data_IF_940096395236
#
_entry.id   IF_940096395236
#
_cell.length_a   1.000
_cell.length_b   1.000
_cell.length_c   1.000
_cell.angle_alpha   90.00
_cell.angle_beta   90.00
_cell.angle_gamma   90.00
#
_symmetry.space_group_name_H-M   'P 1'
#
loop_
_entity.id
_entity.type
_entity.pdbx_description
1 polymer ?
#
# COMPACT_ATOMS: atom_id res chain seq x y z
N UNK A 1 -8.39 12.69 21.08
CA UNK A 1 -8.89 11.58 20.44
C UNK A 1 -7.06 11.43 21.25
N UNK A 2 -7.07 10.08 21.91
CA UNK A 2 -5.37 9.77 22.34
C UNK A 2 -4.75 8.65 21.22
N UNK A 3 -4.17 8.37 21.20
CA UNK A 3 -3.12 7.49 20.35
C UNK A 3 -3.42 5.86 20.66
N UNK A 4 -3.98 5.94 21.90
CA UNK A 4 -4.57 4.40 21.89
C UNK A 4 -6.59 4.41 21.53
N UNK A 5 -6.99 5.31 21.54
CA UNK A 5 -8.39 5.23 21.11
C UNK A 5 -8.33 5.33 19.40
N UNK A 6 -7.08 6.39 18.60
CA UNK A 6 -6.84 6.15 17.50
C UNK A 6 -6.99 4.53 16.99
N UNK A 7 -6.05 3.78 17.46
CA UNK A 7 -5.79 2.41 17.20
C UNK A 7 -6.55 1.63 17.35
N UNK A 8 -7.53 2.00 18.01
CA UNK A 8 -9.00 1.23 17.88
C UNK A 8 -9.87 1.08 16.67
N UNK A 9 -10.22 2.67 16.19
CA UNK A 9 -11.02 3.17 15.20
C UNK A 9 -10.35 3.37 13.73
N UNK A 10 -8.91 2.21 13.93
CA UNK A 10 -8.25 2.24 12.70
C UNK A 10 -8.61 2.33 11.17
N UNK A 11 -9.79 1.29 11.12
CA UNK A 11 -10.57 1.07 10.45
C UNK A 11 -11.71 2.27 9.74
N UNK A 12 -12.07 2.48 10.68
CA UNK A 12 -13.34 3.92 10.35
C UNK A 12 -12.35 5.40 9.54
N UNK A 13 -10.84 5.14 10.08
CA UNK A 13 -10.37 6.16 9.13
C UNK A 13 -9.48 6.14 8.52
N UNK A 14 -9.36 6.19 6.92
CA UNK A 14 -8.64 6.17 6.30
C UNK A 14 -7.87 7.10 5.77
N UNK A 15 -6.44 7.19 5.29
CA UNK A 15 -5.31 8.41 5.11
C UNK A 15 -5.28 7.99 3.61
N UNK A 16 -5.56 8.39 2.37
CA UNK A 16 -4.85 8.92 1.17
C UNK A 16 -3.63 9.49 1.33
N UNK A 17 -2.83 8.89 0.60
CA UNK A 17 -1.43 9.72 0.38
C UNK A 17 -1.41 10.52 -0.93
N UNK A 18 -0.52 11.10 -0.91
CA UNK A 18 -0.47 11.96 -2.14
C UNK A 18 0.04 11.42 -3.57
N UNK A 19 0.95 10.14 -3.34
CA UNK A 19 1.79 9.29 -4.30
C UNK A 19 0.82 8.16 -4.79
N UNK A 20 0.65 7.50 -5.77
CA UNK A 20 -0.19 6.66 -6.64
C UNK A 20 0.95 5.31 -6.63
N UNK A 21 0.63 4.76 -5.37
CA UNK A 21 1.00 3.49 -5.51
C UNK A 21 0.26 2.06 -5.68
N UNK A 22 0.93 1.06 -6.74
CA UNK A 22 -0.06 0.30 -7.38
C UNK A 22 0.86 -0.72 -8.06
N UNK A 23 -0.02 -2.05 -7.84
CA UNK A 23 1.12 -2.72 -8.65
C UNK A 23 0.82 -2.66 -10.04
N UNK A 24 1.72 -2.95 -10.74
CA UNK A 24 1.47 -2.15 -12.40
C UNK A 24 0.79 -2.80 -13.30
N UNK A 25 1.56 -4.24 -12.71
CA UNK A 25 0.83 -5.95 -13.89
C UNK A 25 -0.42 -5.78 -13.58
N UNK A 26 -1.24 -5.62 -12.88
CA UNK A 26 -2.57 -5.71 -12.12
C UNK A 26 -3.62 -4.49 -13.18
N UNK A 27 -4.51 -5.37 -13.74
CA UNK A 27 -5.65 -4.55 -13.97
C UNK A 27 -6.47 -4.04 -13.11
N UNK A 28 -7.30 -2.42 -13.86
CA UNK A 28 -7.67 -1.49 -12.88
C UNK A 28 -8.71 -2.54 -12.01
N UNK A 29 -9.88 -3.07 -12.96
CA UNK A 29 -10.74 -4.13 -12.49
C UNK A 29 -10.03 -5.47 -11.64
N UNK A 30 -8.59 -5.59 -11.80
CA UNK A 30 -8.37 -6.51 -10.19
C UNK A 30 -7.79 -5.97 -9.25
N UNK A 31 -7.21 -4.84 -9.49
CA UNK A 31 -6.93 -4.19 -7.80
C UNK A 31 -8.16 -3.32 -6.94
N UNK A 32 -9.49 -3.04 -8.21
CA UNK A 32 -10.46 -2.86 -7.37
C UNK A 32 -11.38 -3.80 -6.65
N UNK A 33 -11.23 -5.35 -7.40
CA UNK A 33 -11.67 -6.50 -6.84
C UNK A 33 -11.21 -6.59 -5.59
N UNK A 34 -9.88 -6.52 -5.50
CA UNK A 34 -9.04 -6.79 -4.20
C UNK A 34 -9.27 -6.12 -2.79
N UNK A 35 -9.32 -4.82 -3.59
CA UNK A 35 -9.98 -3.56 -2.32
C UNK A 35 -11.18 -3.91 -1.41
N UNK A 36 -12.39 -4.46 -2.68
CA UNK A 36 -13.98 -4.42 -2.02
C UNK A 36 -13.45 -5.91 -1.63
N UNK A 37 -13.31 -6.58 -2.00
CA UNK A 37 -13.52 -8.23 -1.55
C UNK A 37 -13.44 -8.40 0.04
N UNK A 38 -11.90 -7.37 0.09
CA UNK A 38 -11.08 -7.43 1.75
C UNK A 38 -12.48 -5.86 2.43
N UNK A 39 -13.24 -5.64 1.90
CA UNK A 39 -13.94 -4.52 2.68
C UNK A 39 -15.45 -4.88 2.13
N UNK A 40 -16.00 -5.86 2.18
CA UNK A 40 -17.28 -6.93 1.80
C UNK A 40 -18.18 -6.37 2.91
N UNK A 41 -19.10 -5.83 3.47
CA UNK A 41 -19.92 -6.07 4.23
C UNK A 41 -20.30 -6.91 4.43
N UNK A 42 -20.87 -7.89 5.67
CA UNK A 42 -21.27 -9.06 5.88
C UNK A 42 -22.97 -9.39 5.75
N UNK A 43 -23.47 -7.90 6.21
CA UNK A 43 -24.75 -7.73 5.76
C UNK A 43 -25.31 -6.93 4.60
N UNK A 44 -25.50 -7.82 3.68
CA UNK A 44 -25.46 -6.92 2.31
C UNK A 44 -27.15 -6.79 1.90
N UNK A 45 -28.15 -6.47 0.79
CA UNK A 45 -29.41 -6.87 0.50
C UNK A 45 -29.99 -8.16 0.02
N UNK A 46 -31.11 -8.85 0.74
CA UNK A 46 -31.40 -9.67 0.81
C UNK A 46 -31.06 -10.15 -0.61
N UNK A 47 -30.32 -11.52 -0.79
CA UNK A 47 -30.54 -12.39 -1.98
C UNK A 47 -29.41 -12.27 -2.91
N UNK A 48 -28.29 -11.20 -2.30
CA UNK A 48 -26.99 -10.53 -3.29
C UNK A 48 -26.09 -10.92 -3.28
N UNK A 49 -25.39 -11.74 -3.78
CA UNK A 49 -24.46 -12.88 -4.00
C UNK A 49 -22.88 -11.66 -3.53
N UNK A 50 -21.55 -12.24 -3.05
CA UNK A 50 -20.86 -11.43 -2.65
C UNK A 50 -20.22 -11.23 -3.82
N UNK A 51 -19.96 -11.75 -4.77
CA UNK A 51 -19.24 -11.42 -6.39
C UNK A 51 -20.00 -10.40 -6.56
N UNK A 52 -21.13 -10.17 -6.96
CA UNK A 52 -22.17 -9.34 -7.36
C UNK A 52 -22.14 -8.19 -6.99
N UNK A 53 -22.48 -7.83 -5.54
CA UNK A 53 -21.51 -6.82 -4.66
C UNK A 53 -20.83 -6.48 -5.09
N UNK A 54 -19.85 -6.84 -5.04
CA UNK A 54 -18.26 -6.28 -5.30
C UNK A 54 -18.19 -5.89 -7.09
N UNK A 55 -19.02 -6.23 -8.09
CA UNK A 55 -18.70 -5.91 -9.41
C UNK A 55 -19.95 -4.84 -9.64
N UNK A 56 -21.31 -4.66 -9.14
CA UNK A 56 -21.87 -3.69 -8.66
C UNK A 56 -20.93 -2.18 -8.27
N UNK A 57 -20.40 -2.63 -6.86
CA UNK A 57 -19.66 -1.12 -6.28
C UNK A 57 -18.65 -0.95 -7.04
N UNK A 58 -17.94 -1.65 -7.69
CA UNK A 58 -16.67 -1.52 -8.62
C UNK A 58 -17.43 -0.71 -9.52
N UNK A 59 -18.46 -1.01 -10.35
CA UNK A 59 -19.05 -0.27 -11.52
C UNK A 59 -19.18 1.08 -11.30
N UNK A 60 -20.32 1.08 -10.47
CA UNK A 60 -20.15 2.49 -9.53
C UNK A 60 -19.62 3.34 -9.05
N UNK A 61 -18.46 3.17 -8.74
CA UNK A 61 -17.09 3.62 -8.34
C UNK A 61 -16.08 4.12 -9.54
N UNK A 62 -16.16 3.40 -10.42
CA UNK A 62 -15.92 3.88 -11.69
C UNK A 62 -16.32 4.71 -12.26
N UNK A 63 -17.59 4.66 -12.40
CA UNK A 63 -18.27 5.40 -13.11
C UNK A 63 -18.49 6.53 -12.40
N UNK A 64 -18.46 7.18 -11.20
CA UNK A 64 -18.43 7.98 -10.56
C UNK A 64 -16.85 9.41 -11.25
N UNK A 65 -16.21 8.02 -11.00
CA UNK A 65 -14.70 8.94 -11.58
C UNK A 65 -14.25 9.10 -12.69
N UNK A 66 -15.51 8.46 -13.97
CA UNK A 66 -15.07 8.47 -15.18
C UNK A 66 -14.24 8.05 -15.80
N UNK A 67 -13.94 6.16 -15.26
CA UNK A 67 -13.10 6.06 -15.48
C UNK A 67 -13.14 4.09 -15.88
N UNK A 68 -14.60 4.05 -16.38
CA UNK A 68 -15.32 2.69 -16.17
C UNK A 68 -14.85 2.05 -17.64
N UNK A 69 -14.14 2.59 -18.44
CA UNK A 69 -13.25 2.23 -19.85
C UNK A 69 -11.79 1.71 -19.48
N UNK A 70 -11.30 1.82 -18.28
CA UNK A 70 -10.05 1.53 -18.16
C UNK A 70 -10.23 0.32 -17.19
N UNK A 71 -11.35 -0.13 -16.85
CA UNK A 71 -11.76 -1.63 -16.51
C UNK A 71 -10.68 -3.05 -17.00
N UNK A 72 -10.59 -2.97 -18.00
CA UNK A 72 -9.31 -4.19 -18.51
C UNK A 72 -8.11 -3.54 -18.80
N UNK A 73 -7.97 -2.47 -18.71
CA UNK A 73 -6.47 -1.49 -18.40
C UNK A 73 -5.45 -2.28 -17.43
N UNK A 74 -4.15 -2.08 -17.84
CA UNK A 74 -3.31 -2.56 -16.72
C UNK A 74 -2.95 -0.98 -15.72
N UNK A 75 -2.74 -0.69 -14.44
CA UNK A 75 -2.73 0.19 -13.81
C UNK A 75 -1.55 0.93 -14.51
N UNK A 76 -0.02 -0.26 -14.83
CA UNK A 76 0.84 0.42 -15.19
C UNK A 76 1.68 1.16 -14.43
N UNK A 77 2.87 2.05 -14.55
CA UNK A 77 3.72 2.72 -14.09
C UNK A 77 4.60 3.28 -15.34
N UNK A 78 6.18 3.99 -14.57
CA UNK A 78 6.53 4.34 -15.41
C UNK A 78 7.72 3.56 -16.52
N UNK A 79 7.62 2.31 -16.28
CA UNK A 79 8.10 1.31 -17.37
C UNK A 79 7.30 0.39 -17.88
N UNK A 80 6.00 0.38 -17.43
CA UNK A 80 4.93 -0.97 -17.78
C UNK A 80 3.33 0.27 -18.30
N UNK A 81 3.81 0.46 -19.42
CA UNK A 81 2.29 0.72 -19.71
C UNK A 81 1.30 0.78 -19.60
N UNK A 82 0.22 1.28 -19.21
CA UNK A 82 -0.99 1.52 -18.73
C UNK A 82 -2.13 2.23 -18.71
N UNK A 83 -2.77 2.66 -17.93
CA UNK A 83 -3.63 3.57 -17.38
C UNK A 83 -2.99 5.39 -17.75
N UNK A 84 -3.34 6.20 -18.35
CA UNK A 84 -2.77 7.68 -17.88
C UNK A 84 -2.71 8.23 -16.75
N UNK A 85 -1.53 9.07 -16.35
CA UNK A 85 -1.00 9.70 -14.89
C UNK A 85 -2.33 9.95 -14.24
N UNK A 86 -3.45 10.96 -14.79
CA UNK A 86 -4.39 11.24 -14.27
C UNK A 86 -5.51 10.17 -14.06
N UNK A 87 -5.77 9.10 -14.92
CA UNK A 87 -6.71 7.83 -14.19
C UNK A 87 -6.11 6.86 -13.62
N UNK A 88 -4.55 6.82 -13.45
CA UNK A 88 -4.03 6.51 -12.52
C UNK A 88 -4.32 6.97 -10.94
N UNK A 89 -3.82 8.45 -10.86
CA UNK A 89 -5.01 9.43 -9.31
C UNK A 89 -6.50 8.70 -9.27
N UNK A 90 -7.02 8.49 -10.25
CA UNK A 90 -8.57 8.26 -10.33
C UNK A 90 -8.58 7.04 -9.43
N UNK A 91 -7.82 5.69 -10.26
CA UNK A 91 -7.44 4.23 -9.66
C UNK A 91 -7.37 4.51 -7.89
N UNK A 92 -6.73 5.14 -7.63
CA UNK A 92 -6.17 5.73 -5.93
C UNK A 92 -7.22 6.09 -5.11
N UNK A 93 -8.27 7.20 -6.03
CA UNK A 93 -8.80 7.29 -5.39
C UNK A 93 -9.68 6.16 -5.10
N UNK A 94 -10.57 5.76 -6.52
CA UNK A 94 -11.37 4.80 -6.46
C UNK A 94 -10.78 3.80 -5.41
N UNK A 95 -10.14 3.12 -4.78
CA UNK A 95 -9.38 2.19 -3.85
C UNK A 95 -9.71 2.60 -2.41
N UNK A 96 -9.77 4.20 -2.27
CA UNK A 96 -9.83 4.81 -0.81
C UNK A 96 -11.43 4.61 -0.89
N UNK A 97 -12.10 4.99 -1.90
CA UNK A 97 -13.57 5.26 -1.91
C UNK A 97 -14.34 3.65 -1.68
N UNK A 98 -13.57 2.74 -1.88
CA UNK A 98 -13.86 0.85 -2.01
C UNK A 98 -13.52 0.60 -0.73
N UNK A 99 -12.73 1.60 0.49
CA UNK A 99 -12.91 1.20 1.77
C UNK A 99 -13.74 1.47 2.59
N UNK A 100 -14.82 2.09 2.14
CA UNK A 100 -15.78 3.11 2.80
C UNK A 100 -16.07 3.07 4.24
N UNK A 101 -15.12 3.83 4.34
CA UNK A 101 -14.31 4.38 5.76
C UNK A 101 -15.72 5.57 6.10
N UNK A 102 -15.62 5.75 7.22
CA UNK A 102 -16.86 7.33 7.38
C UNK A 102 -15.80 8.19 7.87
N UNK A 103 -14.71 8.67 8.09
CA UNK A 103 -13.86 8.92 7.77
C UNK A 103 -12.38 8.98 7.41
N UNK A 104 -12.53 10.07 6.28
CA UNK A 104 -11.52 10.11 4.96
C UNK A 104 -10.47 11.37 5.36
N UNK A 105 -9.28 10.77 5.44
CA UNK A 105 -8.13 11.98 5.26
C UNK A 105 -7.37 12.03 3.33
N UNK A 106 -7.58 13.21 2.86
CA UNK A 106 -7.16 13.27 1.63
C UNK A 106 -6.16 13.84 1.49
N UNK A 107 -4.59 13.36 1.17
CA UNK A 107 -3.77 14.62 0.93
C UNK A 107 -3.40 14.89 -0.72
N UNK A 108 -3.76 16.54 -0.44
CA UNK A 108 -3.77 16.82 -1.97
C UNK A 108 -4.00 15.78 -3.04
N UNK A 109 -5.56 15.30 -3.09
CA UNK A 109 -6.29 14.28 -3.71
C UNK A 109 -6.24 14.88 -5.62
N UNK A 110 -6.48 16.10 -5.60
CA UNK A 110 -6.23 17.14 -6.54
C UNK A 110 -5.56 17.11 -7.97
N UNK A 111 -3.91 16.42 -7.47
CA UNK A 111 -2.97 16.64 -8.14
C UNK A 111 -2.60 15.87 -9.12
N UNK A 112 -2.54 16.84 -10.52
CA UNK A 112 -2.43 15.87 -11.98
C UNK A 112 -3.73 15.58 -12.45
N UNK A 113 -4.69 15.68 -11.92
CA UNK A 113 -6.19 16.22 -12.72
C UNK A 113 -6.90 17.71 -12.94
N UNK A 114 -7.19 17.28 -14.23
CA UNK A 114 -7.64 18.63 -14.76
C UNK A 114 -8.52 18.97 -14.18
N UNK A 115 -8.81 20.57 -14.73
CA UNK A 115 -9.21 21.19 -13.89
C UNK A 115 -10.97 20.91 -13.40
N UNK A 116 -11.48 19.89 -14.96
CA UNK A 116 -13.29 19.63 -14.85
C UNK A 116 -13.13 18.86 -13.65
N UNK A 117 -12.42 17.85 -13.96
CA UNK A 117 -12.36 16.40 -13.05
C UNK A 117 -11.72 16.86 -11.75
N UNK A 118 -11.01 17.80 -11.05
CA UNK A 118 -10.80 17.98 -9.67
C UNK A 118 -11.94 18.74 -8.91
N UNK A 119 -12.79 19.50 -9.69
CA UNK A 119 -14.25 20.17 -9.23
C UNK A 119 -15.13 18.86 -9.04
N UNK A 120 -15.30 17.73 -10.79
CA UNK A 120 -16.10 17.32 -9.98
C UNK A 120 -16.26 15.98 -9.26
N UNK A 121 -14.46 15.98 -8.37
CA UNK A 121 -14.07 15.09 -8.04
C UNK A 121 -14.35 15.48 -6.24
N UNK A 122 -14.24 16.52 -6.15
CA UNK A 122 -14.56 17.41 -4.99
C UNK A 122 -16.20 17.65 -4.80
N UNK A 123 -16.87 17.36 -5.80
CA UNK A 123 -18.33 17.08 -5.69
C UNK A 123 -18.79 16.01 -5.12
N UNK A 124 -17.86 14.53 -5.72
CA UNK A 124 -17.82 13.20 -5.04
C UNK A 124 -17.69 13.36 -3.79
N UNK A 125 -16.69 14.16 -2.91
CA UNK A 125 -16.53 13.84 -1.86
C UNK A 125 -17.83 14.59 -0.92
N UNK A 126 -18.22 15.46 -1.96
CA UNK A 126 -19.63 16.29 -0.84
C UNK A 126 -20.68 15.47 -0.44
N UNK A 127 -21.02 14.69 -2.12
CA UNK A 127 -21.97 13.79 -2.06
C UNK A 127 -21.62 12.99 -1.49
N UNK A 128 -20.76 11.79 -0.75
CA UNK A 128 -20.19 11.22 -0.04
C UNK A 128 -20.53 11.72 1.23
N UNK A 129 -20.44 12.89 1.45
CA UNK A 129 -20.35 13.34 2.91
C UNK A 129 -21.70 13.84 3.01
N UNK A 130 -22.84 13.93 2.33
CA UNK A 130 -24.04 14.42 2.46
C UNK A 130 -25.11 13.01 2.40
N UNK A 131 -24.42 11.97 1.64
CA UNK A 131 -25.36 10.80 1.21
C UNK A 131 -24.83 9.57 2.53
N UNK A 132 -23.75 9.34 2.79
CA UNK A 132 -23.42 8.32 3.58
C UNK A 132 -22.86 8.67 4.55
N UNK A 133 -23.56 10.00 5.20
CA UNK A 133 -22.56 10.44 6.31
C UNK A 133 -21.19 10.84 6.59
N UNK A 134 -20.01 10.87 5.75
CA UNK A 134 -18.78 10.75 6.05
C UNK A 134 -18.30 12.16 6.40
N UNK A 135 -17.38 12.21 7.46
CA UNK A 135 -16.36 13.14 7.52
C UNK A 135 -15.33 12.96 6.61
N UNK A 136 -15.09 14.38 5.75
CA UNK A 136 -14.15 14.21 4.47
C UNK A 136 -12.93 15.48 5.33
N UNK A 137 -12.20 15.54 4.94
CA UNK A 137 -10.87 16.01 5.50
C UNK A 137 -10.21 16.13 4.33
N UNK A 138 -9.37 17.25 3.60
CA UNK A 138 -8.61 17.35 2.49
C UNK A 138 -7.64 18.16 2.71
N UNK A 139 -6.39 18.14 2.02
CA UNK A 139 -5.61 19.48 2.09
C UNK A 139 -5.51 19.69 0.42
N UNK A 140 -5.48 21.01 0.27
CA UNK A 140 -5.88 21.11 -1.42
C UNK A 140 -4.65 22.31 -1.18
N UNK A 141 -4.32 21.67 -2.60
CA UNK A 141 -3.05 22.93 -3.11
C UNK A 141 -3.59 23.48 -4.80
N UNK A 142 -3.40 24.78 -4.66
CA UNK A 142 -4.28 25.72 -6.00
C UNK A 142 -5.71 25.41 -5.90
N UNK A 143 -6.53 25.42 -4.76
CA UNK A 143 -7.63 24.91 -4.73
C UNK A 143 -8.92 26.18 -6.04
N UNK A 144 -8.89 25.94 -6.71
CA UNK A 144 -10.32 26.88 -7.20
C UNK A 144 -11.17 27.23 -6.67
N UNK A 145 -12.37 28.03 -7.22
CA UNK A 145 -13.06 28.94 -6.42
C UNK A 145 -14.80 27.46 -6.31
N UNK A 146 -14.31 26.67 -7.62
CA UNK A 146 -15.47 25.82 -7.95
C UNK A 146 -14.94 24.41 -6.66
N UNK A 147 -13.66 24.21 -6.45
CA UNK A 147 -13.80 23.10 -5.51
C UNK A 147 -13.86 23.50 -3.89
N UNK A 148 -13.61 25.04 -3.52
CA UNK A 148 -13.42 25.41 -2.17
C UNK A 148 -14.58 25.81 -1.65
N UNK A 149 -15.63 25.83 -2.74
CA UNK A 149 -17.23 26.21 -2.31
C UNK A 149 -18.03 24.57 -1.99
N UNK A 150 -17.20 23.46 -2.24
CA UNK A 150 -17.36 22.15 -2.17
C UNK A 150 -17.32 21.74 -0.61
N UNK A 151 -16.54 22.57 0.19
CA UNK A 151 -16.45 22.21 2.03
C UNK A 151 -17.24 23.37 2.46
N UNK A 152 -17.55 22.78 3.91
CA UNK A 152 -18.63 23.58 4.81
C UNK A 152 -17.33 23.92 5.88
N UNK A 153 -16.08 23.46 5.85
CA UNK A 153 -15.61 24.23 7.09
C UNK A 153 -13.80 24.31 6.17
N UNK A 154 -13.32 25.30 6.26
CA UNK A 154 -11.65 25.87 6.30
C UNK A 154 -10.49 25.66 7.48
N UNK A 155 -9.59 25.22 7.20
CA UNK A 155 -8.76 25.33 8.18
C UNK A 155 -7.26 26.44 7.48
N UNK A 156 -7.02 27.62 7.86
CA UNK A 156 -5.92 27.47 7.60
C UNK A 156 -4.42 27.77 8.36
N UNK A 157 -3.15 27.21 7.82
CA UNK A 157 -2.17 27.04 8.77
C UNK A 157 -1.22 28.09 8.21
N UNK A 158 -0.80 28.82 9.23
CA UNK A 158 0.52 29.48 9.10
C UNK A 158 1.65 29.01 10.22
N UNK A 159 2.66 28.41 9.54
CA UNK A 159 3.83 28.10 10.19
C UNK A 159 3.68 26.86 11.54
N UNK A 160 2.75 25.99 11.25
CA UNK A 160 1.90 25.07 11.98
C UNK A 160 1.14 25.74 13.03
N UNK A 161 0.52 26.51 12.83
CA UNK A 161 -0.37 27.41 14.11
C UNK A 161 -1.57 27.65 12.95
N UNK A 162 -2.73 27.78 14.24
CA UNK A 162 -3.85 27.71 13.49
C UNK A 162 -4.53 29.27 13.41
N UNK A 163 -4.38 29.58 11.95
CA UNK A 163 -4.75 31.33 11.58
C UNK A 163 -6.33 31.46 11.57
N UNK A 164 -6.89 30.36 11.00
CA UNK A 164 -8.17 30.65 10.81
C UNK A 164 -8.99 28.73 11.27
N UNK A 165 -9.90 28.40 11.49
CA UNK A 165 -10.82 27.24 11.59
C UNK A 165 -11.82 27.82 11.53
N UNK A 166 -13.21 27.47 10.54
CA UNK A 166 -14.78 27.50 10.65
C UNK A 166 -15.41 27.52 9.18
N UNK A 167 -16.27 28.23 9.06
CA UNK A 167 -16.99 27.98 7.72
C UNK A 167 -16.62 28.94 6.82
N UNK A 168 -16.62 28.16 6.32
CA UNK A 168 -15.61 28.78 4.71
C UNK A 168 -16.16 29.80 4.21
N UNK A 169 -17.50 30.08 3.88
CA UNK A 169 -18.28 31.58 3.85
C UNK A 169 -17.75 32.93 5.00
N UNK A 170 -17.56 32.67 5.96
CA UNK A 170 -16.58 33.85 6.92
C UNK A 170 -14.81 33.98 6.48
N UNK A 171 -14.86 32.86 6.44
CA UNK A 171 -12.97 32.60 6.32
C UNK A 171 -12.60 34.28 5.21
N UNK A 172 -13.16 34.32 4.37
CA UNK A 172 -12.79 35.90 3.19
C UNK A 172 -13.16 37.20 4.45
N UNK A 173 -14.24 37.12 4.90
CA UNK A 173 -14.60 38.32 5.37
C UNK A 173 -13.68 38.50 7.00
N UNK A 174 -13.29 37.67 7.65
CA UNK A 174 -12.43 37.47 8.85
C UNK A 174 -10.81 38.17 8.43
N UNK A 175 -10.25 37.94 7.25
CA UNK A 175 -8.87 38.11 6.50
C UNK A 175 -9.33 39.81 6.13
N UNK A 176 -10.75 40.02 5.87
CA UNK A 176 -11.04 41.47 5.10
C UNK A 176 -10.92 42.42 6.47
N UNK A 177 -11.36 42.10 7.36
CA UNK A 177 -11.72 42.85 8.50
C UNK A 177 -10.49 42.68 9.73
N UNK A 178 -9.51 41.90 9.13
CA UNK A 178 -8.09 42.13 9.89
C UNK A 178 -7.75 42.82 8.98
N UNK A 179 -7.70 43.93 7.46
CA UNK A 179 -7.43 44.97 7.21
C UNK A 179 -6.79 44.02 5.65
N UNK A 180 -6.90 42.82 5.27
CA UNK A 180 -5.96 42.12 4.27
C UNK A 180 -7.28 42.22 2.84
N UNK A 181 -6.57 42.76 1.79
CA UNK A 181 -7.19 42.56 0.74
C UNK A 181 -7.18 41.55 -0.20
N UNK A 182 -8.82 40.94 -0.59
CA UNK A 182 -9.10 40.00 -1.44
C UNK A 182 -9.16 40.57 -2.76
N UNK A 183 -7.96 40.34 -3.84
CA UNK A 183 -8.29 41.33 -4.91
C UNK A 183 -9.81 40.53 -5.75
N UNK A 184 -10.22 41.59 -6.49
CA UNK A 184 -11.24 41.36 -7.49
C UNK A 184 -11.33 40.26 -8.17
N UNK A 185 -12.17 38.97 -8.49
CA UNK A 185 -11.19 38.26 -9.09
C UNK A 185 -10.60 37.14 -8.57
N UNK A 186 -9.93 36.85 -7.48
CA UNK A 186 -9.06 36.08 -7.24
C UNK A 186 -9.73 34.97 -6.33
N UNK A 187 -9.44 33.76 -6.78
CA UNK A 187 -9.79 32.74 -5.68
C UNK A 187 -9.69 32.41 -4.65
N UNK A 188 -10.74 32.56 -3.69
CA UNK A 188 -10.54 32.65 -2.20
C UNK A 188 -9.66 31.88 -1.58
N UNK A 189 -9.20 30.48 -1.88
CA UNK A 189 -8.13 29.73 -1.22
C UNK A 189 -6.93 30.30 -1.72
N UNK A 190 -6.29 30.91 -2.28
CA UNK A 190 -5.48 31.16 -2.98
C UNK A 190 -5.07 32.26 -2.24
N UNK A 191 -5.95 33.55 -1.92
CA UNK A 191 -6.51 34.50 -0.90
C UNK A 191 -5.75 34.15 0.61
N UNK A 192 -6.57 32.70 1.07
CA UNK A 192 -5.82 32.63 2.25
C UNK A 192 -4.66 32.08 2.43
N UNK A 193 -4.71 32.01 1.73
CA UNK A 193 -2.78 30.73 1.76
C UNK A 193 -1.71 32.72 1.69
N UNK A 194 -2.21 33.34 0.74
CA UNK A 194 -1.22 34.17 0.74
C UNK A 194 -1.58 35.53 1.82
N UNK A 195 -2.34 34.77 2.72
CA UNK A 195 -2.04 36.36 3.76
C UNK A 195 -1.16 35.90 4.49
N UNK A 196 -1.09 34.66 5.00
CA UNK A 196 -0.04 33.95 5.68
C UNK A 196 1.82 34.01 5.25
N UNK A 197 1.52 34.52 3.86
CA UNK A 197 3.05 34.76 3.30
C UNK A 197 3.23 36.09 3.66
N UNK A 198 4.02 36.38 3.47
CA UNK A 198 4.50 38.42 3.86
C UNK A 198 4.87 39.24 2.92
N UNK A 199 5.14 38.30 1.83
CA UNK A 199 5.53 39.04 -0.16
C UNK A 199 4.48 38.97 -0.79
N UNK A 200 3.52 37.94 -0.48
CA UNK A 200 1.57 37.57 -1.04
C UNK A 200 1.22 38.54 -0.76
N UNK A 201 0.76 39.01 0.82
CA UNK A 201 -0.25 39.55 0.91
C UNK A 201 -0.54 40.79 0.51
N UNK A 202 -1.47 41.63 0.24
CA UNK A 202 -2.08 42.80 0.40
C UNK A 202 -2.71 43.35 1.68
N UNK A 203 -1.93 44.39 1.94
CA UNK A 203 -2.78 45.10 3.07
C UNK A 203 -3.49 46.29 2.72
N UNK A 204 -4.83 46.40 3.32
CA UNK A 204 -5.01 47.84 3.27
C UNK A 204 -4.40 48.77 3.26
N UNK A 205 -4.25 50.19 2.73
CA UNK A 205 -3.34 51.18 2.91
C UNK A 205 -3.95 51.48 4.88
N UNK A 206 -2.76 51.67 5.04
CA UNK A 206 -2.85 52.48 6.53
C UNK A 206 -3.51 51.65 7.45
N UNK A 207 -2.64 50.43 7.35
CA UNK A 207 -3.21 49.09 8.42
C UNK A 207 -1.95 48.32 7.96
N UNK A 208 -0.73 48.71 7.41
CA UNK A 208 0.44 47.81 7.53
C UNK A 208 0.81 47.63 9.04
N UNK A 209 0.75 48.21 10.01
CA UNK A 209 1.54 48.56 11.52
C UNK A 209 -0.22 47.12 12.26
N UNK A 210 -1.01 46.86 12.08
CA UNK A 210 -2.30 46.64 12.74
C UNK A 210 -2.82 44.97 12.16
N UNK A 211 -2.07 44.77 10.93
CA UNK A 211 -2.21 43.39 10.77
C UNK A 211 -1.10 42.61 11.22
N UNK A 212 -2.08 41.14 11.87
CA UNK A 212 -0.55 40.23 12.24
C UNK A 212 0.34 40.15 11.11
N UNK A 213 1.26 40.27 11.86
CA UNK A 213 2.65 39.71 10.88
C UNK A 213 3.50 37.99 11.06
N UNK A 214 3.72 37.73 12.29
CA UNK A 214 3.68 36.57 12.72
C UNK A 214 2.87 35.27 12.52
N UNK A 215 3.12 34.06 12.79
CA UNK A 215 1.78 33.02 13.03
C UNK A 215 1.45 33.17 14.39
N UNK A 216 2.21 33.54 15.42
CA UNK A 216 1.84 33.27 16.63
C UNK A 216 0.35 34.62 16.79
N UNK A 217 1.07 35.84 16.13
CA UNK A 217 0.02 36.80 15.99
C UNK A 217 -1.79 36.46 15.49
N UNK A 218 -0.83 35.70 14.54
CA UNK A 218 -2.79 34.83 14.06
C UNK A 218 -3.56 34.09 14.69
N UNK A 219 -2.40 32.99 15.27
CA UNK A 219 -3.40 32.56 16.48
C UNK A 219 -4.08 33.21 17.64
N UNK A 220 -3.18 34.33 17.78
CA UNK A 220 -4.14 35.08 19.22
C UNK A 220 -5.10 35.55 18.64
N UNK A 221 -5.29 36.28 17.35
CA UNK A 221 -6.09 36.94 16.43
C UNK A 221 -7.52 35.68 16.51
N UNK A 222 -7.14 34.92 16.15
CA UNK A 222 -7.81 33.44 16.04
C UNK A 222 -8.55 32.93 17.28
N UNK A 223 -8.28 33.01 18.20
CA UNK A 223 -8.24 32.83 19.84
C UNK A 223 -9.21 33.22 20.39
N UNK A 224 -9.12 35.16 20.09
CA UNK A 224 -10.16 36.00 20.25
C UNK A 224 -11.59 36.10 19.44
N UNK A 225 -11.05 35.55 18.29
CA UNK A 225 -12.66 36.06 17.90
C UNK A 225 -13.52 34.68 18.16
N UNK A 226 -15.03 35.17 17.64
CA UNK A 226 -16.22 34.90 18.16
C UNK A 226 -16.24 33.17 17.02
N UNK A 227 -15.53 33.20 16.18
CA UNK A 227 -15.74 31.93 15.03
C UNK A 227 -15.12 30.80 16.41
N UNK A 228 -13.57 31.11 16.70
CA UNK A 228 -13.09 30.30 17.51
C UNK A 228 -14.21 29.74 19.10
N UNK A 229 -14.76 30.85 19.77
CA UNK A 229 -15.50 30.20 20.49
C UNK A 229 -16.82 29.33 20.24
N UNK A 230 -17.32 29.67 18.77
CA UNK A 230 -18.05 28.81 18.32
C UNK A 230 -18.22 27.50 18.50
N UNK A 231 -16.55 27.53 17.65
CA UNK A 231 -16.00 26.15 17.30
C UNK A 231 -15.53 25.22 18.67
N UNK A 232 -15.55 26.10 19.83
CA UNK A 232 -15.12 25.40 20.90
C UNK A 232 -16.51 25.22 21.44
N UNK A 233 -17.74 25.93 21.77
CA UNK A 233 -18.90 25.15 21.88
C UNK A 233 -19.22 23.95 21.49
N UNK A 234 -18.99 23.47 20.09
CA UNK A 234 -19.26 22.79 19.65
C UNK A 234 -18.25 21.07 19.55
N UNK A 235 -17.39 21.61 20.93
CA UNK A 235 -16.31 20.50 20.88
C UNK A 235 -16.92 19.55 22.33
N UNK A 236 -17.25 18.58 22.27
CA UNK A 236 -17.73 17.69 23.66
C UNK A 236 -16.89 17.76 24.46
N UNK A 237 -17.33 17.51 25.91
CA UNK A 237 -16.29 17.91 27.11
C UNK A 237 -15.52 16.35 26.76
N UNK A 238 -14.36 15.90 27.21
CA UNK A 238 -13.24 14.92 27.39
C UNK A 238 -14.31 13.72 28.15
N UNK A 239 -14.92 13.81 29.17
CA UNK A 239 -15.85 12.88 29.47
C UNK A 239 -16.81 12.43 28.62
N UNK A 240 -17.77 13.39 28.10
CA UNK A 240 -19.00 12.83 27.39
C UNK A 240 -18.32 11.96 26.28
N UNK A 241 -17.17 12.53 25.35
CA UNK A 241 -16.20 11.82 23.95
C UNK A 241 -16.10 10.61 24.86
N UNK A 242 -15.23 10.15 25.85
CA UNK A 242 -15.01 8.96 26.85
C UNK A 242 -16.35 7.96 27.06
N UNK A 243 -16.87 8.68 27.40
CA UNK A 243 -18.51 7.76 27.04
C UNK A 243 -18.90 7.19 25.87
N UNK A 244 -19.46 7.94 25.07
CA UNK A 244 -19.69 7.96 23.67
C UNK A 244 -18.16 6.39 22.78
N UNK A 245 -17.43 6.87 23.46
CA UNK A 245 -16.28 5.95 22.71
C UNK A 245 -16.41 4.94 23.65
N UNK A 246 -16.54 4.19 25.10
CA UNK A 246 -17.02 3.23 25.48
C UNK A 246 -18.07 2.77 24.67
N UNK A 247 -19.09 3.32 24.25
CA UNK A 247 -20.72 3.05 23.95
C UNK A 247 -20.26 2.40 22.58
N UNK A 248 -19.69 3.52 21.92
CA UNK A 248 -19.30 2.78 20.48
C UNK A 248 -18.33 1.40 20.90
N UNK A 249 -17.65 1.24 21.34
CA UNK A 249 -16.97 0.03 21.90
C UNK A 249 -17.55 -1.14 22.23
N UNK A 250 -18.52 -0.92 23.37
CA UNK A 250 -19.15 -1.76 23.51
C UNK A 250 -20.49 -2.70 22.54
N UNK A 251 -21.31 -1.53 21.88
CA UNK A 251 -21.94 -2.00 20.58
C UNK A 251 -21.00 -2.59 19.27
N UNK A 252 -19.51 -2.12 18.91
CA UNK A 252 -19.15 -3.17 18.53
C UNK A 252 -18.83 -3.83 18.96
N UNK A 253 -18.21 -4.89 20.04
CA UNK A 253 -18.37 -5.75 20.80
C UNK A 253 -19.71 -7.01 20.75
N UNK A 254 -20.47 -6.51 20.89
CA UNK A 254 -21.97 -7.03 21.21
C UNK A 254 -22.26 -7.20 19.64
N UNK A 255 -22.12 -6.71 18.42
CA UNK A 255 -22.31 -7.11 17.19
C UNK A 255 -21.43 -7.97 16.99
N UNK A 256 -19.94 -8.05 17.57
CA UNK A 256 -19.09 -9.33 17.17
C UNK A 256 -19.24 -10.43 18.00
N UNK A 257 -19.45 -10.29 18.93
CA UNK A 257 -20.06 -11.29 19.67
C UNK A 257 -21.66 -12.14 18.85
N UNK A 258 -22.59 -11.22 18.86
CA UNK A 258 -24.29 -12.06 18.24
C UNK A 258 -23.51 -12.77 16.61
N UNK A 259 -21.88 -12.44 16.27
CA UNK A 259 -21.61 -12.40 14.76
C UNK A 259 -20.55 -14.46 15.04
N UNK A 260 -20.17 -14.63 16.15
CA UNK A 260 -18.92 -15.55 16.71
C UNK A 260 -18.08 -15.53 16.22
N UNK A 261 -17.62 -14.19 16.31
CA UNK A 261 -16.20 -13.61 15.82
C UNK A 261 -15.25 -13.99 17.11
N UNK A 262 -13.88 -13.93 16.78
CA UNK A 262 -13.37 -13.95 17.86
C UNK A 262 -12.77 -12.83 18.52
N UNK A 263 -13.02 -13.20 20.01
CA UNK A 263 -13.08 -11.54 21.36
C UNK A 263 -12.17 -10.45 20.78
N UNK A 264 -10.83 -11.21 20.00
CA UNK A 264 -9.46 -9.94 19.64
C UNK A 264 -10.54 -9.12 19.22
N UNK A 265 -9.83 -7.67 19.20
CA UNK A 265 -10.58 -6.78 18.27
C UNK A 265 -10.22 -6.70 17.03
N UNK A 266 -10.62 -7.13 16.32
CA UNK A 266 -10.09 -7.37 14.79
C UNK A 266 -10.63 -6.04 14.05
N UNK A 267 -9.14 -5.50 13.82
CA UNK A 267 -9.20 -4.47 12.78
C UNK A 267 -9.95 -4.37 11.12
N UNK A 268 -10.14 -6.03 11.05
CA UNK A 268 -10.19 -6.56 9.92
C UNK A 268 -11.83 -7.02 9.52
N UNK A 269 -12.37 -6.22 8.24
CA UNK A 269 -13.77 -7.36 8.23
C UNK A 269 -13.96 -8.86 7.68
N UNK A 270 -12.97 -9.07 6.86
CA UNK A 270 -12.78 -10.40 6.84
C UNK A 270 -11.60 -11.70 7.67
N UNK A 271 -11.98 -12.87 7.09
CA UNK A 271 -11.41 -13.94 8.24
C UNK A 271 -9.69 -13.78 7.45
N UNK A 272 -8.93 -14.13 8.37
CA UNK A 272 -7.20 -14.69 8.15
C UNK A 272 -7.28 -15.31 6.88
N UNK A 273 -8.38 -16.27 6.92
CA UNK A 273 -7.94 -17.46 5.65
C UNK A 273 -9.00 -16.70 4.61
N UNK A 274 -9.88 -15.90 4.49
CA UNK A 274 -10.37 -15.11 3.11
C UNK A 274 -9.03 -13.94 2.70
N UNK A 275 -8.69 -13.41 4.11
CA UNK A 275 -7.47 -12.64 3.45
C UNK A 275 -6.34 -13.00 2.72
N UNK A 276 -5.78 -14.46 3.41
CA UNK A 276 -4.58 -15.15 2.57
C UNK A 276 -5.33 -15.69 0.75
N UNK A 277 -6.32 -16.24 0.87
CA UNK A 277 -6.70 -16.58 -0.42
C UNK A 277 -6.84 -15.33 -1.32
N UNK A 278 -7.46 -14.38 -0.99
CA UNK A 278 -7.19 -12.92 -2.04
C UNK A 278 -6.10 -12.64 -2.03
N UNK A 279 -5.13 -12.76 -1.52
CA UNK A 279 -3.71 -12.81 -1.41
C UNK A 279 -2.97 -13.33 -2.44
N UNK A 280 -3.00 -14.59 -2.18
CA UNK A 280 -2.69 -15.64 -3.29
C UNK A 280 -3.53 -15.51 -4.58
N UNK A 281 -4.92 -15.23 -4.61
CA UNK A 281 -4.98 -14.78 -6.12
C UNK A 281 -4.81 -13.77 -6.59
N UNK A 282 -4.43 -12.67 -5.82
CA UNK A 282 -3.77 -11.79 -6.38
C UNK A 282 -2.08 -11.89 -7.09
N UNK A 283 -1.41 -12.77 -5.85
CA UNK A 283 -0.04 -12.99 -6.61
C UNK A 283 0.16 -13.66 -7.54
N UNK A 284 -1.02 -14.79 -8.19
CA UNK A 284 -1.06 -15.24 -9.07
C UNK A 284 -1.00 -14.61 -10.21
N UNK A 285 -1.96 -13.38 -9.86
CA UNK A 285 -2.50 -12.77 -11.18
C UNK A 285 -1.28 -11.40 -11.56
N UNK A 286 -0.62 -10.99 -10.12
CA UNK A 286 0.97 -10.26 -10.56
C UNK A 286 1.82 -11.24 -11.67
N UNK A 287 2.10 -12.44 -11.07
CA UNK A 287 2.76 -13.85 -11.65
C UNK A 287 2.43 -13.63 -13.52
N UNK A 288 0.86 -13.86 -13.29
CA UNK A 288 0.28 -13.91 -14.75
C UNK A 288 0.63 -12.44 -15.28
N UNK A 289 0.77 -11.18 -14.59
CA UNK A 289 1.19 -10.48 -15.47
C UNK A 289 2.81 -10.18 -16.12
N UNK A 290 3.32 -10.65 -15.55
CA UNK A 290 5.03 -10.53 -15.38
C UNK A 290 5.39 -12.13 -16.56
N UNK A 291 4.68 -11.89 -16.84
CA UNK A 291 5.16 -13.26 -17.84
C UNK A 291 6.69 -13.77 -18.23
N UNK A 292 7.50 -12.42 -18.67
CA UNK A 292 8.62 -12.32 -18.90
C UNK A 292 9.61 -12.45 -17.98
N UNK A 293 8.96 -12.27 -16.73
CA UNK A 293 9.92 -12.45 -15.77
C UNK A 293 10.24 -14.22 -15.30
N UNK A 294 8.70 -14.54 -15.49
CA UNK A 294 8.85 -15.63 -15.31
C UNK A 294 9.71 -16.77 -16.20
N UNK A 295 9.58 -16.64 -17.38
CA UNK A 295 9.67 -17.43 -18.72
C UNK A 295 11.90 -17.10 -18.43
N UNK A 296 11.88 -15.76 -18.06
CA UNK A 296 13.62 -15.52 -17.61
C UNK A 296 14.16 -16.60 -16.44
N UNK A 297 13.50 -16.40 -15.31
CA UNK A 297 14.01 -17.52 -14.51
C UNK A 297 13.83 -18.57 -14.50
N UNK A 298 12.80 -19.28 -15.23
CA UNK A 298 13.03 -20.75 -16.08
C UNK A 298 14.64 -20.97 -16.68
N UNK A 299 14.76 -20.26 -18.26
CA UNK A 299 15.66 -20.02 -18.80
C UNK A 299 16.77 -19.53 -18.21
N UNK A 300 17.20 -19.56 -17.13
CA UNK A 300 18.16 -18.84 -16.40
C UNK A 300 18.81 -20.33 -15.53
N UNK A 301 17.82 -20.92 -15.46
CA UNK A 301 17.94 -22.43 -14.26
C UNK A 301 18.19 -23.17 -15.45
N UNK A 302 17.50 -22.93 -16.97
CA UNK A 302 18.07 -24.36 -17.83
C UNK A 302 19.51 -24.35 -18.13
N UNK A 303 19.86 -22.99 -18.61
CA UNK A 303 21.35 -22.49 -19.11
C UNK A 303 22.06 -22.60 -17.93
N UNK A 304 22.14 -22.20 -16.69
CA UNK A 304 22.71 -22.71 -15.62
C UNK A 304 23.30 -24.64 -15.33
N UNK A 305 22.13 -25.09 -15.55
CA UNK A 305 22.32 -26.03 -15.35
C UNK A 305 22.73 -26.91 -15.92
N UNK A 306 23.06 -26.51 -17.86
CA UNK A 306 23.19 -26.82 -18.87
C UNK A 306 24.90 -26.67 -18.50
N UNK A 307 25.65 -25.39 -18.04
CA UNK A 307 26.38 -24.81 -17.95
C UNK A 307 27.54 -26.20 -17.09
N UNK A 308 26.80 -26.19 -15.86
CA UNK A 308 27.03 -26.73 -14.46
C UNK A 308 27.34 -28.54 -15.35
N UNK A 309 26.21 -28.90 -15.61
CA UNK A 309 25.96 -30.47 -15.91
C UNK A 309 27.53 -30.35 -17.10
N UNK A 310 27.89 -29.82 -17.97
CA UNK A 310 28.86 -29.56 -18.90
C UNK A 310 30.29 -29.77 -18.05
N UNK A 311 30.26 -28.85 -16.71
CA UNK A 311 31.56 -29.02 -15.75
C UNK A 311 31.68 -30.62 -15.78
N UNK A 312 30.90 -30.77 -15.25
CA UNK A 312 30.86 -32.52 -14.43
C UNK A 312 30.19 -32.95 -15.56
N UNK A 313 30.59 -33.25 -16.58
CA UNK A 313 30.19 -34.31 -17.65
C UNK A 313 30.68 -35.78 -17.09
N UNK A 314 29.85 -36.85 -17.21
CA UNK A 314 29.94 -38.19 -16.78
C UNK A 314 30.84 -38.55 -15.97
N UNK A 315 30.55 -38.45 -14.35
CA UNK A 315 31.61 -37.89 -13.33
C UNK A 315 31.73 -39.89 -12.88
N UNK A 316 33.04 -40.52 -12.91
CA UNK A 316 33.30 -41.77 -12.95
C UNK A 316 33.16 -42.21 -11.58
N UNK A 317 32.60 -43.70 -11.34
CA UNK A 317 32.80 -43.94 -10.11
C UNK A 317 34.40 -44.48 -9.87
N UNK A 318 35.37 -43.19 -9.74
CA UNK A 318 36.31 -44.14 -9.18
C UNK A 318 36.93 -43.39 -7.89
N UNK A 319 37.61 -43.03 -7.31
CA UNK A 319 38.41 -42.50 -6.26
C UNK A 319 38.46 -41.07 -6.80
N UNK A 320 39.01 -40.99 -7.85
CA UNK A 320 39.07 -39.39 -8.66
C UNK A 320 37.83 -38.47 -8.51
N UNK A 321 37.05 -38.87 -8.92
CA UNK A 321 35.67 -37.88 -8.55
C UNK A 321 35.14 -37.99 -7.67
N UNK A 322 35.50 -38.90 -6.32
CA UNK A 322 34.96 -38.33 -5.14
C UNK A 322 34.69 -36.67 -4.33
N UNK A 323 35.87 -36.30 -5.20
CA UNK A 323 35.69 -34.91 -4.53
C UNK A 323 34.71 -33.74 -5.30
N UNK A 324 34.50 -34.32 -6.79
CA UNK A 324 33.79 -33.48 -7.96
C UNK A 324 32.89 -33.89 -7.45
N UNK A 325 31.69 -34.96 -7.25
CA UNK A 325 30.58 -35.05 -6.68
C UNK A 325 29.84 -34.28 -5.64
N UNK A 326 30.86 -34.43 -4.87
CA UNK A 326 30.10 -33.21 -3.34
C UNK A 326 30.19 -31.92 -4.08
N UNK A 327 30.54 -31.37 -5.29
CA UNK A 327 30.87 -30.07 -5.90
C UNK A 327 29.76 -30.04 -6.67
N UNK A 328 29.28 -31.36 -7.22
CA UNK A 328 27.89 -31.22 -8.41
C UNK A 328 26.70 -31.03 -7.88
N UNK A 329 26.55 -31.83 -6.17
CA UNK A 329 25.30 -31.91 -5.66
C UNK A 329 25.05 -30.15 -5.11
N UNK A 330 26.62 -29.64 -4.82
CA UNK A 330 26.36 -28.51 -4.03
C UNK A 330 25.62 -27.12 -5.04
N UNK A 331 26.38 -27.36 -6.44
CA UNK A 331 25.92 -26.18 -7.24
C UNK A 331 24.53 -25.90 -7.39
N UNK A 332 23.50 -26.26 -7.31
CA UNK A 332 22.12 -26.00 -6.89
C UNK A 332 21.97 -25.31 -6.15
N UNK A 333 22.14 -25.56 -5.18
CA UNK A 333 21.86 -24.72 -3.58
C UNK A 333 22.67 -23.49 -3.93
N UNK A 334 23.76 -23.24 -4.16
CA UNK A 334 24.58 -22.53 -4.24
C UNK A 334 23.73 -21.37 -5.45
N UNK A 335 23.64 -21.53 -6.53
CA UNK A 335 22.84 -20.93 -7.83
C UNK A 335 21.92 -20.44 -7.00
N UNK A 336 20.95 -21.40 -6.46
CA UNK A 336 19.33 -21.13 -5.94
C UNK A 336 19.71 -20.03 -4.58
N UNK A 337 20.83 -20.04 -4.26
CA UNK A 337 21.11 -19.19 -2.96
C UNK A 337 20.98 -18.09 -3.68
N UNK A 338 22.00 -17.58 -4.51
CA UNK A 338 22.42 -16.11 -4.75
C UNK A 338 21.10 -15.53 -5.97
N UNK A 339 20.39 -17.00 -6.36
CA UNK A 339 19.35 -16.17 -7.02
C UNK A 339 18.13 -15.50 -6.11
N UNK A 340 17.67 -16.59 -5.17
CA UNK A 340 16.84 -15.84 -4.16
C UNK A 340 17.66 -14.40 -3.70
N UNK A 341 18.69 -14.04 -3.50
CA UNK A 341 19.01 -12.80 -3.28
C UNK A 341 18.30 -11.57 -3.47
N UNK A 342 17.45 -11.47 -5.07
CA UNK A 342 16.74 -10.78 -5.20
C UNK A 342 15.55 -10.55 -4.88
N UNK A 343 14.95 -11.60 -4.29
CA UNK A 343 13.90 -11.18 -2.94
C UNK A 343 14.11 -10.30 -2.01
N UNK A 344 15.28 -10.22 -1.62
CA UNK A 344 15.36 -8.96 -0.81
C UNK A 344 15.03 -7.02 -0.87
N UNK A 345 15.66 -7.26 -2.63
CA UNK A 345 15.17 -6.31 -3.71
C UNK A 345 13.78 -5.92 -3.97
N UNK A 346 12.72 -7.42 -4.09
CA UNK A 346 11.51 -7.26 -4.13
C UNK A 346 10.76 -7.04 -3.06
N UNK A 347 11.11 -7.27 -1.55
CA UNK A 347 10.37 -6.97 -0.80
C UNK A 347 10.30 -5.45 -0.22
N UNK A 348 11.60 -4.77 -0.88
CA UNK A 348 11.56 -2.80 -0.38
C UNK A 348 10.71 -2.57 -1.74
N UNK A 349 10.80 -2.76 -3.54
CA UNK A 349 10.17 -2.45 -4.01
C UNK A 349 8.51 -2.91 -3.70
N UNK A 350 7.59 -3.81 -2.71
CA UNK A 350 6.65 -4.08 -2.60
C UNK A 350 6.42 -2.91 -1.08
N UNK A 351 7.03 -2.57 -0.49
CA UNK A 351 6.93 -2.21 0.59
C UNK A 351 5.64 -0.70 0.84
N UNK A 352 6.13 0.06 -0.39
CA UNK A 352 4.95 1.47 0.07
C UNK A 352 3.64 0.53 -0.45
N UNK A 353 3.35 -0.12 -1.05
CA UNK A 353 2.22 -0.90 -1.49
C UNK A 353 1.63 -2.25 -0.08
N UNK A 354 2.03 -2.53 -0.06
CA UNK A 354 1.99 -3.23 1.42
C UNK A 354 1.93 -2.18 2.70
N UNK A 355 2.80 -0.99 2.93
CA UNK A 355 2.04 -0.39 4.31
C UNK A 355 0.73 0.32 3.86
N UNK A 356 0.73 1.02 2.32
CA UNK A 356 -0.51 1.55 2.31
C UNK A 356 -1.95 0.72 2.57
N UNK A 357 -1.87 -0.69 1.80
CA UNK A 357 -3.02 -1.39 2.15
C UNK A 357 -2.98 -1.89 3.34
N UNK A 358 -1.83 -2.21 4.46
CA UNK A 358 -2.45 -2.12 5.42
C UNK A 358 -2.70 -0.92 6.31
N UNK A 359 -2.51 0.33 6.22
CA UNK A 359 -3.18 1.33 6.64
C UNK A 359 -4.59 1.23 6.41
N UNK A 360 -4.90 0.69 4.96
CA UNK A 360 -6.00 0.77 4.59
C UNK A 360 -6.79 -0.43 5.41
N UNK A 361 -6.49 -1.13 6.28
CA UNK A 361 -6.42 -2.04 6.95
C UNK A 361 -7.42 -3.70 5.84
N UNK A 362 -6.79 -3.76 4.85
CA UNK A 362 -7.40 -4.28 3.54
C UNK A 362 -7.02 -5.98 4.67
N UNK A 363 -6.01 -5.99 4.27
CA UNK A 363 -5.29 -7.84 5.53
C UNK A 363 -4.46 -7.46 5.98
N UNK A 364 -3.99 -8.48 6.82
CA UNK A 364 -2.52 -8.67 7.73
C UNK A 364 -1.89 -8.78 6.84
N UNK A 365 -0.84 -8.42 7.24
CA UNK A 365 0.84 -8.89 6.83
C UNK A 365 1.03 -10.01 6.61
N UNK A 366 1.09 -10.87 7.74
CA UNK A 366 1.23 -12.26 7.80
C UNK A 366 0.09 -12.92 6.84
N UNK A 367 -0.93 -12.53 5.96
CA UNK A 367 -2.14 -12.78 5.37
C UNK A 367 -0.98 -13.04 3.99
N UNK A 368 -0.41 -11.27 3.69
CA UNK A 368 0.30 -11.17 2.34
C UNK A 368 1.97 -12.09 2.58
N UNK A 369 2.56 -12.64 3.67
CA UNK A 369 3.98 -13.18 3.54
C UNK A 369 3.18 -14.85 3.42
N UNK A 370 2.30 -15.16 3.96
CA UNK A 370 1.86 -16.72 3.80
C UNK A 370 1.23 -16.81 2.28
N UNK A 371 0.78 -15.42 1.60
CA UNK A 371 0.51 -16.20 0.19
C UNK A 371 1.63 -15.77 -1.09
N UNK A 372 2.87 -15.45 -0.68
CA UNK A 372 3.60 -15.29 -1.29
C UNK A 372 4.50 -16.62 -1.28
N UNK A 373 4.49 -16.59 -0.24
CA UNK A 373 5.10 -18.73 -0.07
C UNK A 373 4.41 -19.58 -0.68
N UNK A 374 3.48 -19.72 -0.78
CA UNK A 374 2.23 -20.02 -1.40
C UNK A 374 2.02 -20.36 -2.88
N UNK A 375 2.55 -18.54 -3.48
CA UNK A 375 2.73 -18.76 -4.33
C UNK A 375 4.21 -18.85 -5.22
N UNK A 376 4.80 -18.94 -4.17
CA UNK A 376 6.68 -19.59 -4.59
C UNK A 376 6.64 -21.01 -5.36
N UNK A 377 5.98 -21.89 -4.49
CA UNK A 377 6.11 -23.20 -4.50
C UNK A 377 6.25 -23.80 -5.80
N UNK A 378 4.94 -23.26 -7.08
CA UNK A 378 4.76 -23.91 -8.21
C UNK A 378 6.00 -23.43 -9.06
N UNK A 379 6.57 -21.88 -8.64
CA UNK A 379 7.66 -21.59 -9.48
C UNK A 379 9.09 -22.67 -9.04
N UNK A 380 9.40 -22.24 -8.04
CA UNK A 380 10.21 -23.06 -7.57
C UNK A 380 10.34 -24.87 -7.72
N UNK A 381 9.35 -25.30 -7.92
CA UNK A 381 8.93 -26.72 -8.13
C UNK A 381 9.51 -27.02 -9.82
N UNK A 382 9.09 -25.70 -10.64
CA UNK A 382 9.75 -25.94 -11.75
C UNK A 382 10.82 -25.57 -12.44
N UNK A 383 12.02 -24.57 -11.43
CA UNK A 383 12.79 -24.46 -11.74
C UNK A 383 13.86 -25.52 -11.25
N UNK A 384 13.71 -25.92 -9.84
CA UNK A 384 14.52 -26.82 -9.47
C UNK A 384 14.16 -28.19 -10.07
N UNK A 385 13.04 -28.70 -10.80
CA UNK A 385 12.79 -29.82 -11.44
C UNK A 385 13.85 -29.70 -12.21
N UNK A 386 13.67 -28.54 -13.64
CA UNK A 386 14.65 -28.39 -14.72
C UNK A 386 15.68 -28.63 -14.02
N UNK A 387 16.45 -28.00 -13.22
CA UNK A 387 17.75 -27.84 -12.86
C UNK A 387 18.35 -29.22 -12.45
N UNK A 388 17.62 -30.06 -11.63
CA UNK A 388 18.31 -30.81 -10.81
C UNK A 388 18.16 -32.07 -12.15
N UNK A 389 17.19 -32.09 -12.83
CA UNK A 389 17.31 -33.47 -13.75
C UNK A 389 18.40 -32.96 -14.91
N UNK A 390 18.44 -32.03 -15.29
CA UNK A 390 19.43 -31.50 -16.03
C UNK A 390 20.86 -32.04 -15.21
N UNK A 391 21.51 -31.43 -14.47
CA UNK A 391 22.70 -31.68 -13.96
C UNK A 391 22.66 -33.44 -13.46
N UNK A 392 21.89 -33.83 -12.85
CA UNK A 392 21.78 -35.28 -12.15
C UNK A 392 22.00 -36.04 -13.37
N UNK A 393 21.44 -36.25 -14.89
CA UNK A 393 21.90 -37.17 -15.23
C UNK A 393 22.87 -36.74 -16.10
N UNK A 394 23.51 -35.32 -16.42
CA UNK A 394 24.40 -35.21 -16.86
C UNK A 394 25.75 -35.63 -16.44
N UNK A 395 25.86 -35.43 -15.14
CA UNK A 395 26.79 -35.63 -14.01
C UNK A 395 26.98 -37.21 -13.74
N UNK A 396 26.04 -38.08 -14.28
CA UNK A 396 25.70 -39.72 -13.91
C UNK A 396 26.13 -40.08 -13.33
N UNK A 397 24.79 -38.86 -12.08
CA UNK A 397 25.43 -39.34 -10.57
C UNK A 397 24.42 -40.56 -10.53
N UNK A 398 24.00 -41.14 -9.38
CA UNK A 398 23.81 -42.83 -9.22
C UNK A 398 22.26 -43.00 -9.49
N UNK A 399 22.59 -43.78 -10.38
CA UNK A 399 20.86 -43.99 -10.96
C UNK A 399 20.10 -44.48 -10.17
N UNK A 400 19.37 -43.94 -9.00
CA UNK A 400 18.67 -44.24 -8.03
C UNK A 400 17.59 -42.98 -7.65
N UNK A 401 16.05 -43.57 -7.90
CA UNK A 401 15.16 -43.10 -8.13
C UNK A 401 14.82 -42.37 -6.62
N UNK A 402 15.18 -43.17 -5.54
CA UNK A 402 15.07 -42.38 -3.99
C UNK A 402 16.29 -41.55 -3.62
N UNK A 403 17.35 -41.79 -4.38
CA UNK A 403 18.91 -40.51 -3.97
C UNK A 403 17.93 -39.52 -4.80
N UNK A 404 17.41 -39.20 -6.02
CA UNK A 404 17.41 -38.76 -6.99
C UNK A 404 16.50 -37.76 -5.90
N UNK A 405 15.44 -38.50 -5.69
CA UNK A 405 13.82 -37.51 -5.09
C UNK A 405 14.40 -37.19 -4.07
N UNK A 406 15.53 -37.83 -2.68
CA UNK A 406 16.30 -36.87 -1.86
C UNK A 406 16.65 -35.69 -2.21
N UNK A 407 17.39 -35.85 -2.97
CA UNK A 407 18.37 -34.69 -3.73
C UNK A 407 17.77 -33.58 -3.87
N UNK A 408 16.35 -33.71 -4.83
CA UNK A 408 15.59 -32.81 -5.22
C UNK A 408 14.66 -32.01 -4.66
N UNK A 409 14.22 -33.12 -3.17
CA UNK A 409 13.27 -32.29 -1.98
C UNK A 409 14.48 -31.71 -1.26
N UNK A 410 15.37 -31.61 -1.11
CA UNK A 410 16.27 -30.79 -0.34
C UNK A 410 16.80 -29.81 -1.25
N UNK A 411 17.00 -29.67 -2.09
CA UNK A 411 17.12 -28.31 -2.95
C UNK A 411 16.02 -27.48 -2.94
N UNK A 412 14.63 -27.73 -2.90
CA UNK A 412 13.48 -27.14 -3.20
C UNK A 412 13.49 -26.52 -1.71
N UNK A 413 13.48 -27.31 -0.84
CA UNK A 413 13.78 -26.87 1.06
C UNK A 413 14.36 -25.48 1.30
N UNK A 414 15.76 -25.71 0.67
CA UNK A 414 16.75 -24.93 0.76
C UNK A 414 16.68 -23.49 0.11
N UNK A 415 16.28 -23.42 -1.41
CA UNK A 415 15.34 -22.82 -1.97
C UNK A 415 14.26 -22.07 -1.32
N UNK A 416 13.16 -22.64 -1.66
CA UNK A 416 12.26 -21.94 -0.25
C UNK A 416 13.06 -21.09 0.82
N UNK A 417 13.86 -21.54 1.84
CA UNK A 417 14.24 -20.78 3.33
C UNK A 417 15.25 -20.19 2.40
N UNK A 418 15.71 -20.52 1.49
CA UNK A 418 16.48 -18.42 1.03
C UNK A 418 15.73 -17.47 0.67
N UNK A 419 14.70 -18.07 0.40
CA UNK A 419 13.90 -16.74 -0.64
C UNK A 419 12.99 -16.12 0.64
N UNK A 420 12.62 -17.03 2.25
CA UNK A 420 12.02 -16.69 2.95
C UNK A 420 12.77 -15.86 3.81
N UNK A 421 14.37 -16.40 4.03
CA UNK A 421 15.17 -15.62 4.99
C UNK A 421 15.41 -14.16 4.44
N UNK A 422 15.74 -14.33 2.90
CA UNK A 422 15.98 -13.01 2.18
C UNK A 422 15.02 -11.90 2.33
N UNK A 423 13.95 -12.46 2.00
CA UNK A 423 12.11 -11.54 2.25
C UNK A 423 12.43 -11.00 4.04
N UNK A 424 12.56 -12.03 5.22
CA UNK A 424 12.91 -11.57 6.17
C UNK A 424 14.04 -10.41 6.84
N UNK A 425 15.48 -10.64 5.73
CA UNK A 425 16.02 -9.38 5.98
C UNK A 425 15.49 -8.34 5.07
N UNK A 426 15.06 -8.02 4.40
CA UNK A 426 14.07 -7.02 3.76
C UNK A 426 12.92 -6.52 4.56
N UNK A 427 12.42 -6.98 5.38
CA UNK A 427 11.19 -7.13 6.24
C UNK A 427 11.74 -6.19 7.26
N UNK A 428 13.19 -6.66 7.96
CA UNK A 428 13.63 -6.40 9.04
C UNK A 428 14.52 -4.86 9.38
N UNK A 429 14.90 -5.02 8.03
CA UNK A 429 15.60 -3.06 7.37
C UNK A 429 15.17 -2.38 7.21
N UNK A 430 15.38 -1.11 7.73
CA UNK A 430 14.59 0.23 7.83
C UNK A 430 15.62 0.81 6.10
N UNK A 431 16.63 0.77 5.87
CA UNK A 431 17.06 1.27 4.68
C UNK A 431 17.93 -0.38 3.34
N UNK A 432 17.78 0.17 2.82
CA UNK A 432 17.92 -0.85 1.42
C UNK A 432 19.39 -1.27 1.52
N UNK A 433 20.63 -0.08 1.63
CA UNK A 433 21.62 -1.04 1.70
C UNK A 433 22.05 -1.22 2.77
N UNK A 434 21.40 -1.25 4.00
CA UNK A 434 21.93 -2.32 5.20
C UNK A 434 21.15 -3.58 4.99
N UNK A 435 20.21 -4.06 4.04
CA UNK A 435 19.17 -5.00 3.67
C UNK A 435 20.58 -5.82 2.94
N UNK A 436 21.40 -5.22 1.94
CA UNK A 436 21.92 -5.43 0.75
C UNK A 436 23.41 -5.99 1.36
N UNK A 437 23.89 -5.29 2.54
CA UNK A 437 24.75 -5.83 3.15
C UNK A 437 24.63 -6.78 4.55
N UNK A 438 23.51 -7.06 4.56
CA UNK A 438 23.55 -7.99 5.93
C UNK A 438 22.93 -9.35 4.72
N UNK A 439 22.43 -8.91 3.26
CA UNK A 439 21.80 -10.28 2.26
C UNK A 439 23.06 -10.85 2.22
N UNK A 440 24.23 -9.60 1.45
CA UNK A 440 25.36 -10.13 0.93
C UNK A 440 26.29 -11.27 2.27
N UNK A 441 26.58 -10.60 3.52
CA UNK A 441 27.12 -11.15 3.83
C UNK A 441 26.77 -12.77 5.09
N UNK A 442 25.03 -12.59 5.10
CA UNK A 442 24.83 -14.53 4.81
C UNK A 442 25.07 -14.89 4.01
N UNK A 443 25.10 -14.96 2.84
CA UNK A 443 24.97 -15.39 1.33
C UNK A 443 26.76 -15.92 1.24
N UNK A 444 27.92 -15.12 2.04
CA UNK A 444 29.18 -15.56 1.98
C UNK A 444 29.28 -16.73 2.96
N UNK A 445 28.92 -16.78 4.30
CA UNK A 445 28.59 -17.24 5.15
C UNK A 445 28.61 -18.76 4.87
N UNK A 446 26.97 -18.87 3.95
CA UNK A 446 26.76 -19.90 3.64
C UNK A 446 27.36 -20.65 2.28
N UNK A 447 28.10 -19.50 1.34
CA UNK A 447 29.32 -20.11 0.78
C UNK A 447 30.34 -20.31 1.25
N UNK A 448 30.84 -19.80 2.47
CA UNK A 448 32.14 -20.58 2.90
C UNK A 448 31.81 -21.82 3.70
N UNK A 449 30.88 -22.03 4.47
CA UNK A 449 30.19 -23.01 5.55
C UNK A 449 29.79 -24.45 4.81
N UNK A 450 28.70 -23.95 3.64
CA UNK A 450 28.67 -24.89 3.06
C UNK A 450 29.63 -25.77 2.33
N UNK A 451 30.62 -25.54 2.13
CA UNK A 451 31.46 -26.07 1.13
C UNK A 451 32.63 -26.85 1.52
N UNK A 452 32.84 -26.20 2.82
CA UNK A 452 33.77 -27.02 3.65
C UNK A 452 33.89 -28.26 4.68
N UNK A 453 33.17 -28.69 4.94
CA UNK A 453 32.63 -29.59 5.57
C UNK A 453 32.65 -31.24 4.79
N UNK A 454 32.72 -30.91 3.75
CA UNK A 454 32.60 -32.87 2.88
C UNK A 454 34.22 -32.58 2.57
N UNK A 455 35.22 -31.65 2.47
CA UNK A 455 36.49 -31.85 2.78
C UNK A 455 37.40 -32.60 3.87
N UNK A 456 36.91 -32.73 5.35
CA UNK A 456 37.21 -33.03 6.33
C UNK A 456 37.28 -34.67 6.96
N UNK A 457 36.72 -35.49 5.64
CA UNK A 457 36.63 -36.68 6.05
C UNK A 457 36.85 -37.77 5.23
#
# INVERSE_FOLDING_TARGET
>A
MDHVAARRFRQQIMFNNEDDVHFPTLTVNRTMKFALRNKVPRERPEGQGSKEFVQEQRDAILDSLGIPHTTKTLVGNEFIRGVSGGERKRVSLAEVIAGQSPIQFWDNPTRGLDSKTAVEFARLLRREADVNHKTMVATMYQAGNGIYNEFDQVLVLADGRVAYYGPRQLARSYFEDMGFVCPKGANVADFLTSVTVLTERIVRPGMEDKVPSTAEEFENRYRQSDIYQKAMEGVDPPEKLTHEVDELTAAVASEKRKRHLPRTPSVYTTSLWEQIRACTIRQFQIMAGDRLSLIIKVVSAILQALVCGSLFYNLKDDSSSIFLRPGALFFPVLYFLLESMSETTASFMGRPILSRQKRFGFYRPTAFCIANAITDIPVVLVQVSCFCIILYFMAALQMDAGRFFTYWIIVIANTLCFMQMFRAVGALCKRFGNASKITGLLSTIFFVYGGKHISLF
#
